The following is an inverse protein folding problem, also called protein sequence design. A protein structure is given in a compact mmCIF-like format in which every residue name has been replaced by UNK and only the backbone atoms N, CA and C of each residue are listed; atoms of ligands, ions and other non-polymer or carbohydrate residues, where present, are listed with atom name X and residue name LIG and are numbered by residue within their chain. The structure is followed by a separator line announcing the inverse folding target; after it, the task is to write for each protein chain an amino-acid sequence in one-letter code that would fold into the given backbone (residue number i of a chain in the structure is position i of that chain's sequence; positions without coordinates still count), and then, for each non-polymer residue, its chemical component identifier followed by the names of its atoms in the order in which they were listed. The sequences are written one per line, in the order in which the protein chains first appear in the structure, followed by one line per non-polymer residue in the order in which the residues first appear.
data_IF_086195928606
#
_entry.id   IF_086195928606
#
_cell.length_a   1.000
_cell.length_b   1.000
_cell.length_c   1.000
_cell.angle_alpha   90.00
_cell.angle_beta   90.00
_cell.angle_gamma   90.00
#
_symmetry.space_group_name_H-M   'P 1'
#
loop_
_entity.id
_entity.type
_entity.pdbx_description
1 polymer ?
#
# COMPACT_ATOMS: atom_id res chain seq x y z
N UNK A 1 -32.39 -1.18 7.09
CA UNK A 1 -31.05 -1.24 6.74
C UNK A 1 -31.01 -2.55 5.93
N UNK A 2 -30.47 -2.72 4.69
CA UNK A 2 -30.55 -3.58 3.89
C UNK A 2 -29.47 -4.78 4.43
N UNK A 3 -29.90 -6.17 4.71
CA UNK A 3 -28.83 -7.12 5.07
C UNK A 3 -27.84 -7.31 3.97
N UNK A 4 -27.24 -6.83 4.19
CA UNK A 4 -25.83 -7.32 2.77
C UNK A 4 -25.56 -8.74 3.32
N UNK A 5 -25.75 -10.11 2.64
CA UNK A 5 -24.97 -11.21 2.80
C UNK A 5 -23.71 -11.63 1.98
N UNK A 6 -23.18 -11.33 2.71
CA UNK A 6 -21.56 -11.45 2.74
C UNK A 6 -21.39 -12.47 2.31
N UNK A 7 -20.44 -13.17 1.05
CA UNK A 7 -20.72 -14.13 0.26
C UNK A 7 -18.85 -14.09 0.40
N UNK A 8 -18.40 -15.49 1.64
CA UNK A 8 -17.02 -15.37 1.44
C UNK A 8 -16.57 -16.90 0.76
N UNK A 9 -15.69 -16.96 0.03
CA UNK A 9 -15.02 -18.20 -0.64
C UNK A 9 -14.90 -19.11 0.52
N UNK A 10 -15.10 -20.43 0.48
CA UNK A 10 -15.53 -22.02 1.55
C UNK A 10 -13.79 -21.61 2.21
N UNK A 11 -12.87 -21.26 1.36
CA UNK A 11 -11.54 -21.50 2.57
C UNK A 11 -11.29 -20.19 3.32
N UNK A 12 -11.72 -19.25 3.07
CA UNK A 12 -11.76 -18.13 3.85
C UNK A 12 -12.71 -17.68 5.31
N UNK A 13 -14.28 -18.58 4.68
CA UNK A 13 -14.92 -18.37 5.69
C UNK A 13 -14.13 -19.91 7.10
N UNK A 14 -13.84 -20.88 6.36
CA UNK A 14 -13.23 -21.59 7.37
C UNK A 14 -11.97 -21.09 7.94
N UNK A 15 -11.03 -20.34 7.30
CA UNK A 15 -10.34 -19.88 8.21
C UNK A 15 -10.21 -18.68 9.08
N UNK A 16 -11.46 -17.73 8.53
CA UNK A 16 -11.96 -16.62 9.69
C UNK A 16 -13.04 -17.52 10.88
N UNK A 17 -13.66 -18.81 10.65
CA UNK A 17 -14.54 -19.45 11.69
C UNK A 17 -13.47 -20.23 12.67
N UNK A 18 -11.92 -20.24 12.14
CA UNK A 18 -11.36 -20.87 13.22
C UNK A 18 -10.37 -19.92 13.91
N UNK A 19 -10.33 -18.80 13.47
CA UNK A 19 -9.52 -17.58 14.19
C UNK A 19 -10.62 -16.60 15.41
N UNK A 20 -11.93 -16.40 14.66
CA UNK A 20 -12.99 -16.39 15.36
C UNK A 20 -13.25 -16.92 16.89
N UNK A 21 -12.86 -18.60 16.61
CA UNK A 21 -13.00 -19.50 17.61
C UNK A 21 -11.92 -19.66 18.65
N UNK A 22 -10.83 -19.39 18.19
CA UNK A 22 -9.58 -19.24 18.95
C UNK A 22 -9.80 -17.70 20.09
N UNK A 23 -10.34 -16.86 19.28
CA UNK A 23 -10.53 -16.05 20.10
C UNK A 23 -11.44 -15.97 20.87
N UNK A 24 -12.76 -16.10 20.80
CA UNK A 24 -13.69 -16.63 21.65
C UNK A 24 -15.29 -16.07 21.28
N UNK A 25 -15.00 -15.50 19.84
CA UNK A 25 -15.90 -14.66 19.12
C UNK A 25 -16.81 -15.74 17.97
N UNK A 26 -18.23 -14.86 17.60
CA UNK A 26 -18.76 -15.24 16.75
C UNK A 26 -17.95 -14.87 15.05
N UNK A 27 -18.16 -15.30 14.26
CA UNK A 27 -17.87 -15.01 13.15
C UNK A 27 -18.25 -14.10 12.58
N UNK A 28 -19.65 -13.64 12.75
CA UNK A 28 -20.10 -12.12 12.39
C UNK A 28 -19.52 -10.84 12.94
N UNK A 29 -18.91 -11.40 14.44
CA UNK A 29 -18.28 -10.30 15.45
C UNK A 29 -16.84 -10.07 14.76
N UNK A 30 -16.07 -11.20 14.49
CA UNK A 30 -14.76 -11.52 13.67
C UNK A 30 -14.74 -10.53 12.74
N UNK A 31 -15.99 -10.83 11.76
CA UNK A 31 -15.54 -9.99 10.35
C UNK A 31 -15.49 -8.18 10.54
N UNK A 32 -16.93 -7.85 11.25
CA UNK A 32 -16.81 -6.70 11.68
C UNK A 32 -16.04 -5.79 12.19
N UNK A 33 -15.61 -6.65 13.30
CA UNK A 33 -14.14 -6.09 13.65
C UNK A 33 -13.15 -6.27 12.69
N UNK A 34 -12.76 -6.80 11.81
CA UNK A 34 -11.64 -6.95 11.12
C UNK A 34 -11.66 -6.28 9.69
N UNK A 35 -13.07 -6.02 9.19
CA UNK A 35 -13.52 -4.64 8.49
C UNK A 35 -13.21 -3.13 9.63
N UNK A 36 -13.65 -3.46 10.78
CA UNK A 36 -13.59 -2.28 11.36
C UNK A 36 -12.32 -1.38 11.65
N UNK A 37 -11.38 -2.54 11.40
CA UNK A 37 -9.95 -2.41 11.81
C UNK A 37 -9.06 -2.02 10.52
N UNK A 38 -9.46 -2.61 9.30
CA UNK A 38 -8.94 -2.43 8.07
C UNK A 38 -9.51 -1.10 7.61
N UNK A 39 -10.30 -0.36 8.16
CA UNK A 39 -11.23 0.76 7.64
C UNK A 39 -10.78 1.99 8.46
N UNK A 40 -10.41 1.47 9.70
CA UNK A 40 -9.69 2.22 10.72
C UNK A 40 -8.37 2.89 10.42
N UNK A 41 -7.24 1.22 9.89
CA UNK A 41 -5.93 1.56 9.91
C UNK A 41 -5.93 2.21 8.07
N UNK A 42 -6.60 1.98 7.40
CA UNK A 42 -6.78 3.07 6.21
C UNK A 42 -7.35 4.48 6.38
N UNK A 43 -8.05 4.61 7.47
CA UNK A 43 -8.41 6.12 8.02
C UNK A 43 -7.78 7.12 8.84
N UNK A 44 -6.91 5.92 9.53
CA UNK A 44 -5.91 7.10 10.90
C UNK A 44 -4.53 7.57 10.23
N UNK A 45 -3.81 6.39 9.38
CA UNK A 45 -2.91 7.08 9.22
C UNK A 45 -2.19 6.34 8.30
N UNK A 46 -1.97 6.06 6.92
CA UNK A 46 -0.99 5.44 6.61
C UNK A 46 0.50 5.89 6.34
N UNK A 47 0.37 7.04 6.56
CA UNK A 47 1.67 7.57 6.73
C UNK A 47 2.81 6.80 8.31
N UNK A 48 3.40 6.18 7.46
CA UNK A 48 4.46 5.23 8.52
C UNK A 48 5.46 6.78 9.20
N UNK A 49 5.53 6.27 10.69
CA UNK A 49 6.43 7.71 11.68
C UNK A 49 7.48 7.54 11.04
N UNK A 50 8.34 6.16 11.29
CA UNK A 50 9.71 6.17 10.45
C UNK A 50 9.92 6.91 9.04
N UNK A 51 8.94 7.11 8.30
CA UNK A 51 9.11 7.82 7.19
C UNK A 51 8.19 9.06 6.84
N UNK A 52 8.93 10.02 7.60
CA UNK A 52 7.96 11.75 7.81
C UNK A 52 7.58 12.01 6.18
N UNK A 53 8.68 11.55 5.12
CA UNK A 53 8.43 12.18 4.06
C UNK A 53 7.72 11.27 3.06
N UNK A 54 7.38 10.39 3.66
CA UNK A 54 6.39 9.60 2.19
C UNK A 54 4.48 9.38 3.20
N UNK A 55 3.80 9.73 2.55
CA UNK A 55 2.74 10.15 2.35
C UNK A 55 1.74 9.07 1.25
N UNK A 56 0.43 8.84 1.96
CA UNK A 56 -0.64 8.13 0.66
C UNK A 56 -1.40 9.41 -0.18
N UNK A 57 -1.87 8.17 -1.20
CA UNK A 57 -2.21 9.08 -1.91
C UNK A 57 -3.73 8.56 -2.70
N UNK A 58 -4.87 8.53 -2.38
CA UNK A 58 -5.79 7.95 -2.81
C UNK A 58 -6.11 8.35 -4.77
N UNK A 59 -5.85 7.35 -5.51
CA UNK A 59 -6.00 7.49 -7.09
C UNK A 59 -7.36 7.63 -7.20
N UNK A 60 -7.58 7.91 -8.41
CA UNK A 60 -9.62 8.00 -8.84
C UNK A 60 -10.27 6.52 -9.29
N UNK A 61 -9.57 5.28 -9.29
CA UNK A 61 -9.68 4.07 -9.10
C UNK A 61 -10.04 3.87 -7.59
N UNK A 62 -9.71 4.88 -6.58
CA UNK A 62 -9.76 4.28 -5.04
C UNK A 62 -8.78 3.37 -4.62
N UNK A 63 -7.77 2.79 -5.50
CA UNK A 63 -6.05 2.37 -5.08
C UNK A 63 -5.31 3.42 -4.05
N UNK A 64 -4.80 3.16 -2.99
CA UNK A 64 -3.77 3.80 -2.37
C UNK A 64 -2.44 3.75 -3.14
N UNK A 65 -1.68 4.50 -3.18
CA UNK A 65 -0.50 4.26 -3.25
C UNK A 65 0.89 5.69 -2.27
N UNK A 66 2.06 4.82 -1.76
CA UNK A 66 2.88 5.93 -1.16
C UNK A 66 3.56 6.68 -2.47
N UNK A 67 3.45 7.77 -2.02
CA UNK A 67 4.12 9.34 -3.01
C UNK A 67 5.29 10.20 -1.62
N UNK A 68 6.18 10.82 -2.37
CA UNK A 68 7.01 11.89 -1.49
C UNK A 68 5.95 12.95 -1.19
N UNK A 69 6.00 13.35 0.06
CA UNK A 69 5.53 14.07 -0.02
C UNK A 69 5.45 15.60 -0.17
N UNK A 70 4.86 16.34 -0.46
CA UNK A 70 4.84 17.83 -1.51
C UNK A 70 4.94 17.75 -2.70
N UNK A 71 5.58 16.33 -3.49
CA UNK A 71 5.71 15.97 -5.08
C UNK A 71 4.34 15.56 -5.88
N UNK A 72 4.01 14.77 -4.92
CA UNK A 72 2.83 13.55 -5.84
C UNK A 72 3.86 12.49 -6.77
N UNK A 73 4.73 12.26 -6.48
CA UNK A 73 5.71 11.25 -7.05
C UNK A 73 5.88 10.26 -6.21
N UNK A 74 5.71 9.08 -6.93
CA UNK A 74 5.50 7.60 -6.36
C UNK A 74 6.48 6.95 -5.57
N UNK A 75 6.59 6.49 -4.81
CA UNK A 75 7.49 5.57 -4.23
C UNK A 75 8.39 4.86 -5.54
N UNK A 76 7.20 3.85 -5.88
CA UNK A 76 7.31 3.10 -7.27
C UNK A 76 8.46 3.32 -8.05
N UNK A 77 8.38 4.82 -8.30
CA UNK A 77 8.89 5.44 -9.36
C UNK A 77 10.23 6.01 -9.01
N UNK A 78 10.64 6.06 -7.73
CA UNK A 78 12.21 6.14 -7.35
C UNK A 78 13.04 4.72 -7.27
N UNK A 79 11.76 3.75 -6.79
CA UNK A 79 12.82 2.12 -6.83
C UNK A 79 13.11 2.23 -7.84
N UNK A 80 12.05 2.34 -9.51
CA UNK A 80 12.29 1.94 -10.71
C UNK A 80 13.69 2.33 -11.55
N UNK A 81 13.83 3.72 -10.96
CA UNK A 81 15.27 4.58 -11.36
C UNK A 81 15.99 4.16 -10.28
N UNK A 82 16.44 3.59 -9.51
CA UNK A 82 17.28 3.55 -9.08
C UNK A 82 17.83 2.23 -9.29
N UNK A 83 17.22 1.10 -10.31
CA UNK A 83 18.10 0.06 -10.82
C UNK A 83 18.93 0.47 -11.50
N UNK A 84 19.01 2.04 -12.43
CA UNK A 84 20.02 2.69 -13.30
C UNK A 84 20.86 3.50 -12.82
N UNK A 85 20.21 4.67 -12.02
CA UNK A 85 21.06 5.56 -11.18
C UNK A 85 21.31 5.77 -9.92
N UNK A 86 21.47 6.36 -9.23
CA UNK A 86 22.53 6.72 -8.09
C UNK A 86 21.70 8.02 -7.33
N UNK A 87 21.25 7.72 -5.99
CA UNK A 87 20.13 8.94 -5.50
C UNK A 87 20.69 10.47 -5.48
N UNK A 88 21.82 10.32 -6.13
CA UNK A 88 22.32 11.86 -6.20
C UNK A 88 21.72 12.29 -8.26
N UNK A 89 21.86 11.24 -8.64
CA UNK A 89 21.17 11.62 -10.37
C UNK A 89 19.79 11.41 -10.10
N UNK A 90 18.61 10.96 -9.24
CA UNK A 90 17.33 10.61 -9.17
C UNK A 90 16.91 11.37 -8.59
N UNK A 91 17.77 12.64 -7.32
CA UNK A 91 17.59 13.83 -7.06
C UNK A 91 17.63 15.21 -8.04
N UNK A 92 18.78 14.72 -8.68
CA UNK A 92 18.84 16.39 -9.71
C UNK A 92 17.52 15.52 -10.48
N UNK A 93 17.18 14.90 -11.32
CA UNK A 93 16.11 14.32 -12.22
C UNK A 93 14.91 15.21 -12.27
N UNK A 94 14.54 14.93 -10.55
CA UNK A 94 13.56 14.75 -9.69
C UNK A 94 13.40 16.11 -9.28
N UNK A 95 13.90 16.75 -9.57
CA UNK A 95 14.06 17.97 -8.57
C UNK A 95 14.03 17.98 -7.12
N UNK A 96 14.77 17.03 -6.60
CA UNK A 96 14.10 16.18 -4.89
C UNK A 96 15.46 16.62 -3.92
N UNK A 97 15.13 16.97 -2.72
CA UNK A 97 16.34 16.16 -1.72
C UNK A 97 16.24 15.17 -1.43
N UNK A 98 17.81 14.64 -1.72
CA UNK A 98 18.25 13.31 -1.62
C UNK A 98 18.27 12.85 -0.48
N UNK A 99 17.96 13.72 0.48
CA UNK A 99 17.35 13.00 1.95
C UNK A 99 16.05 12.32 1.19
N UNK A 100 15.00 12.65 0.76
CA UNK A 100 14.31 12.13 0.89
C UNK A 100 13.73 11.02 -0.57
N UNK A 101 15.07 10.76 -1.23
CA UNK A 101 15.17 10.08 -2.32
C UNK A 101 15.70 8.58 -1.75
N UNK A 102 16.43 8.64 -0.68
CA UNK A 102 17.03 7.92 0.12
C UNK A 102 15.75 7.31 1.16
N UNK A 103 15.10 8.26 1.78
CA UNK A 103 13.93 8.05 2.47
C UNK A 103 13.04 7.42 1.78
N UNK A 104 12.72 7.29 0.55
CA UNK A 104 11.94 6.68 -0.13
C UNK A 104 12.39 5.07 -0.44
N UNK A 105 13.79 4.97 -0.39
CA UNK A 105 14.59 4.15 -0.69
C UNK A 105 14.15 3.01 0.48
N UNK A 106 14.68 3.55 1.33
CA UNK A 106 14.42 3.32 2.85
C UNK A 106 13.31 2.73 2.92
N UNK A 107 12.23 3.29 2.84
CA UNK A 107 10.69 3.06 2.56
C UNK A 107 10.48 1.41 2.13
N UNK A 108 10.81 1.63 0.57
CA UNK A 108 11.09 0.35 0.05
C UNK A 108 11.59 -1.00 0.74
N UNK A 109 12.68 -1.17 1.27
CA UNK A 109 13.26 -1.92 2.17
C UNK A 109 12.64 -2.95 3.09
N UNK A 110 11.58 -1.47 3.60
CA UNK A 110 10.86 -2.15 5.02
C UNK A 110 9.61 -2.53 4.38
N UNK A 111 9.04 -1.78 3.21
CA UNK A 111 7.67 -2.06 2.39
C UNK A 111 7.81 -2.66 1.38
N UNK A 112 8.25 -3.26 0.79
CA UNK A 112 9.02 -4.37 -0.50
C UNK A 112 7.76 -4.89 -0.95
N UNK A 113 6.78 -5.67 -0.30
CA UNK A 113 5.74 -6.64 -0.78
C UNK A 113 4.87 -5.68 -1.17
N UNK A 114 4.17 -4.44 -0.49
CA UNK A 114 3.79 -3.38 -0.76
C UNK A 114 4.14 -2.47 -2.67
N UNK A 115 5.26 -2.10 -2.27
CA UNK A 115 5.95 -1.76 -3.35
C UNK A 115 5.72 -2.40 -4.66
N UNK A 116 6.75 -3.75 -4.77
CA UNK A 116 6.66 -4.60 -5.44
C UNK A 116 5.04 -5.25 -6.27
N UNK A 117 3.81 -4.91 -5.62
CA UNK A 117 2.84 -5.14 -5.83
C UNK A 117 2.44 -3.99 -6.80
N UNK A 118 2.64 -2.23 -6.65
CA UNK A 118 2.20 -1.20 -6.72
C UNK A 118 2.87 -1.30 -8.71
N UNK A 119 4.23 -1.90 -8.48
CA UNK A 119 5.21 -1.72 -9.65
C UNK A 119 4.58 -3.05 -10.56
N UNK A 120 4.08 -4.43 -10.07
CA UNK A 120 3.52 -4.85 -10.84
C UNK A 120 2.00 -4.87 -11.55
N UNK A 121 1.29 -4.10 -10.92
CA UNK A 121 -0.24 -3.52 -11.28
C UNK A 121 0.19 -2.49 -12.14
N UNK A 122 1.18 -1.45 -12.25
CA UNK A 122 1.51 -0.46 -13.17
C UNK A 122 1.88 -1.61 -14.53
N UNK A 123 3.01 -2.78 -14.32
CA UNK A 123 3.10 -2.96 -15.72
C UNK A 123 2.33 -3.74 -16.02
N UNK A 124 1.63 -4.43 -15.55
CA UNK A 124 0.06 -5.05 -16.49
C UNK A 124 -0.72 -4.43 -17.05
N UNK A 125 -0.56 -3.08 -16.65
CA UNK A 125 -1.27 -1.80 -17.42
C UNK A 125 -0.71 -1.39 -18.78
N UNK A 126 0.45 -1.29 -18.77
CA UNK A 126 0.92 -1.06 -20.24
C UNK A 126 0.51 -1.46 -21.17
N UNK A 127 0.29 -1.32 -22.07
CA UNK A 127 -0.02 -2.03 -23.27
C UNK A 127 1.66 -2.63 -23.72
N UNK A 128 1.48 -3.85 -24.11
CA UNK A 128 2.53 -4.49 -24.44
C UNK A 128 2.41 -3.88 -26.14
N UNK A 129 3.07 -2.84 -26.91
CA UNK A 129 3.26 -2.27 -27.75
C UNK A 129 3.63 -3.52 -28.26
N UNK A 130 2.95 -3.59 -29.90
CA UNK A 130 3.13 -4.19 -31.09
C UNK A 130 4.04 -3.66 -32.29
#
# INVERSE_FOLDING_TARGET
MTRYALNLPNELKRDAENLARKQGVSLNQFILWSVAEKVGGLMQGLDDPDFPTITYRRGASGAVSPILRGTGIRVQTIVLAAEDQSPTEIAEDYDLPKTQVQEALGFYEVHRAEIDAHIQAEAALEPKDG
#
